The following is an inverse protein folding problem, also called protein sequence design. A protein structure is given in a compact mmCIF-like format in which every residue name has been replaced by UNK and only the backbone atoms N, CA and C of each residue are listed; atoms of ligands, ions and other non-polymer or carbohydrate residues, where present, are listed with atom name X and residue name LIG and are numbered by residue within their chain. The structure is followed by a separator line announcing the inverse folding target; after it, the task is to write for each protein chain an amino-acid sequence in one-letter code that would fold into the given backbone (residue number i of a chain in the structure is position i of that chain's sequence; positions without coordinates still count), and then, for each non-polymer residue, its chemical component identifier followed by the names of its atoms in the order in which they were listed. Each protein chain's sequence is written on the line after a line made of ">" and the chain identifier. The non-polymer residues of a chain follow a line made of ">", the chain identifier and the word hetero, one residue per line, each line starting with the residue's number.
data_IF_863107677356
#
_entry.id   IF_863107677356
#
_cell.length_a   1.000
_cell.length_b   1.000
_cell.length_c   1.000
_cell.angle_alpha   90.00
_cell.angle_beta   90.00
_cell.angle_gamma   90.00
#
_symmetry.space_group_name_H-M   'P 1'
#
loop_
_entity.id
_entity.type
_entity.pdbx_description
1 polymer ?
#
# COMPACT_ATOMS: atom_id res chain seq x y z
N UNK A 1 4.83 -2.89 -17.19
CA UNK A 1 5.92 -2.31 -16.00
C UNK A 1 6.31 -2.60 -14.90
N UNK A 2 7.84 -3.08 -14.29
CA UNK A 2 7.63 -3.55 -13.70
C UNK A 2 8.06 -2.56 -11.83
N UNK A 3 7.27 -2.63 -11.06
CA UNK A 3 7.16 -2.21 -9.40
C UNK A 3 8.78 -2.01 -9.66
N UNK A 4 9.67 -0.41 -8.90
CA UNK A 4 10.90 -0.59 -8.66
C UNK A 4 11.30 -0.71 -6.82
N UNK A 5 9.81 0.46 -6.90
CA UNK A 5 10.26 0.84 -5.91
C UNK A 5 8.78 0.71 -4.85
N UNK A 6 8.32 0.96 -3.19
CA UNK A 6 7.15 1.10 -2.69
C UNK A 6 7.19 1.45 -2.08
N UNK A 7 6.20 2.77 -1.59
CA UNK A 7 5.78 3.43 0.09
C UNK A 7 4.87 2.56 0.61
N UNK A 8 5.15 2.13 1.95
CA UNK A 8 4.07 1.80 2.73
C UNK A 8 3.68 3.09 3.69
N UNK A 9 2.94 3.14 4.04
CA UNK A 9 2.07 3.42 5.39
C UNK A 9 0.55 2.64 5.56
N UNK A 10 1.67 1.86 6.24
CA UNK A 10 0.50 0.58 6.88
C UNK A 10 0.65 0.73 8.76
N UNK A 11 0.24 2.09 9.56
CA UNK A 11 0.10 2.61 10.62
C UNK A 11 -1.53 2.26 11.33
N UNK A 12 -1.24 2.08 12.20
CA UNK A 12 -2.88 2.01 12.95
C UNK A 12 -2.26 1.72 14.80
N UNK A 13 -3.08 2.80 15.44
CA UNK A 13 -2.76 3.39 16.71
C UNK A 13 -2.81 1.97 17.54
N UNK A 14 -4.18 1.43 17.51
CA UNK A 14 -4.31 0.32 18.72
C UNK A 14 -4.05 -0.96 18.00
N UNK A 15 -3.98 -1.48 17.30
CA UNK A 15 -3.56 -2.71 16.56
C UNK A 15 -2.49 -3.08 16.03
N UNK A 16 -1.63 -4.07 16.71
CA UNK A 16 -0.10 -3.88 16.61
C UNK A 16 -0.27 -4.83 15.26
N UNK A 17 -1.17 -5.79 15.21
CA UNK A 17 -0.76 -7.19 14.16
C UNK A 17 -1.09 -6.06 12.68
N UNK A 18 -1.73 -5.12 12.73
CA UNK A 18 -2.84 -4.17 11.22
C UNK A 18 -0.78 -3.18 11.23
N UNK A 19 -0.17 -3.14 11.72
CA UNK A 19 1.17 -2.20 11.74
C UNK A 19 2.33 -3.36 10.54
N UNK A 20 2.62 -2.62 9.95
CA UNK A 20 4.00 -2.74 8.74
C UNK A 20 5.25 -2.81 9.97
N UNK A 21 5.90 -4.32 9.85
CA UNK A 21 6.64 -4.17 10.44
C UNK A 21 8.25 -4.06 9.48
N UNK A 22 9.33 -3.91 10.50
CA UNK A 22 10.44 -4.28 9.92
C UNK A 22 11.08 -5.17 8.65
N UNK A 23 10.60 -6.47 9.79
CA UNK A 23 10.96 -7.58 8.79
C UNK A 23 9.72 -7.95 7.71
N UNK A 24 8.67 -7.22 7.36
CA UNK A 24 7.92 -7.30 6.50
C UNK A 24 8.68 -6.51 5.02
N UNK A 25 9.40 -5.99 5.27
CA UNK A 25 10.49 -5.48 4.34
C UNK A 25 11.44 -6.10 3.97
N UNK A 26 12.51 -6.51 4.62
CA UNK A 26 13.22 -7.52 4.54
C UNK A 26 12.51 -8.91 3.51
N UNK A 27 11.75 -9.48 4.20
CA UNK A 27 10.78 -9.96 3.37
C UNK A 27 10.55 -10.43 1.94
N UNK A 28 9.71 -8.84 1.45
CA UNK A 28 9.61 -7.99 0.05
C UNK A 28 10.74 -7.82 -0.27
N UNK A 29 11.97 -7.41 -0.03
CA UNK A 29 12.86 -7.02 -0.82
C UNK A 29 14.02 -8.02 -0.68
N UNK A 30 13.58 -9.36 -0.24
CA UNK A 30 14.49 -10.80 -0.57
C UNK A 30 13.43 -11.53 -1.55
N UNK A 31 12.42 -11.07 -1.54
CA UNK A 31 11.43 -11.93 -1.82
C UNK A 31 11.32 -11.43 -3.79
N UNK A 32 11.83 -10.16 -3.79
CA UNK A 32 11.63 -9.36 -4.81
C UNK A 32 12.81 -9.17 -5.56
N UNK A 33 13.54 -9.19 -6.00
CA UNK A 33 15.00 -8.85 -6.55
C UNK A 33 14.74 -7.16 -7.19
N UNK A 34 15.15 -6.87 -6.83
CA UNK A 34 15.55 -5.09 -7.24
C UNK A 34 14.45 -4.59 -6.88
N UNK A 35 13.56 -4.63 -5.88
CA UNK A 35 12.62 -4.03 -5.06
C UNK A 35 13.35 -2.86 -3.96
N UNK A 36 13.00 -1.44 -4.11
CA UNK A 36 13.26 -1.13 -2.57
C UNK A 36 11.67 -0.83 -2.22
N UNK A 37 11.45 -0.64 -0.55
CA UNK A 37 10.68 -0.87 0.38
C UNK A 37 10.66 0.50 1.29
N UNK A 38 10.12 1.75 1.32
CA UNK A 38 10.42 2.61 2.06
C UNK A 38 9.23 2.72 3.11
N UNK A 39 9.27 2.86 4.17
CA UNK A 39 7.98 3.05 5.64
C UNK A 39 7.96 4.62 6.33
N UNK A 40 6.93 5.11 5.36
CA UNK A 40 6.38 6.02 6.79
C UNK A 40 5.29 5.98 7.36
N UNK A 41 5.40 6.68 8.97
CA UNK A 41 4.61 6.63 9.86
C UNK A 41 3.58 7.31 9.86
N UNK A 42 3.26 8.34 9.28
CA UNK A 42 2.30 9.52 8.91
C UNK A 42 1.96 9.98 7.64
N UNK A 43 1.13 10.77 7.08
CA UNK A 43 0.24 10.63 6.36
C UNK A 43 1.02 12.00 5.52
N UNK A 44 1.52 12.96 6.50
CA UNK A 44 2.31 13.87 5.71
C UNK A 44 3.74 13.13 4.89
N UNK A 45 4.58 12.75 5.79
CA UNK A 45 5.58 12.05 5.60
C UNK A 45 5.24 11.10 3.83
N UNK A 46 4.28 10.67 3.91
CA UNK A 46 3.90 9.56 3.23
C UNK A 46 3.09 10.50 2.03
N UNK A 47 2.67 11.39 1.89
CA UNK A 47 2.16 12.69 0.76
C UNK A 47 3.29 13.36 0.27
N UNK A 48 4.33 13.58 0.65
CA UNK A 48 5.85 13.80 0.54
C UNK A 48 6.57 13.11 -0.24
N UNK A 49 6.94 12.07 0.04
CA UNK A 49 7.57 10.85 -0.78
C UNK A 49 6.93 10.71 -2.12
N UNK A 50 5.50 10.22 -2.00
CA UNK A 50 4.71 9.44 -2.77
C UNK A 50 5.09 9.70 -4.44
N UNK A 51 4.98 11.16 -4.63
CA UNK A 51 5.62 11.02 -6.13
C UNK A 51 6.50 10.37 -6.71
N UNK A 52 7.30 9.99 -5.82
CA UNK A 52 8.71 9.19 -5.90
C UNK A 52 8.64 7.57 -6.49
N UNK A 53 7.33 7.37 -5.92
CA UNK A 53 7.00 5.99 -5.87
C UNK A 53 6.36 5.09 -6.90
N UNK A 54 6.54 4.23 -7.66
CA UNK A 54 5.92 3.19 -8.44
C UNK A 54 4.46 2.62 -7.59
N UNK A 55 4.86 2.36 -6.51
CA UNK A 55 3.13 1.59 -5.51
C UNK A 55 3.43 2.23 -4.43
N UNK A 56 1.88 2.17 -3.42
CA UNK A 56 1.58 2.40 -2.25
C UNK A 56 1.06 1.07 -1.72
N UNK A 57 1.22 0.53 -0.30
CA UNK A 57 0.91 -0.67 0.56
C UNK A 57 0.23 0.91 1.72
N UNK A 58 -0.89 0.42 1.59
CA UNK A 58 -2.03 1.47 2.54
C UNK A 58 -3.36 0.86 3.11
N UNK A 59 -3.74 1.61 4.08
CA UNK A 59 -4.73 1.20 4.66
C UNK A 59 -6.33 2.08 4.23
N UNK A 60 -5.37 3.26 3.93
CA UNK A 60 -6.05 4.23 3.18
C UNK A 60 -5.64 5.00 2.20
N UNK A 61 -6.24 5.58 0.97
CA UNK A 61 -5.93 6.43 0.09
C UNK A 61 -7.21 7.53 -0.04
N UNK A 62 -6.57 8.57 -0.43
CA UNK A 62 -7.37 9.76 -0.78
C UNK A 62 -7.17 10.01 -2.42
N UNK A 63 -8.36 10.48 -2.85
CA UNK A 63 -8.06 10.70 -4.39
C UNK A 63 -6.97 11.92 -4.98
N UNK A 64 -7.26 12.92 -3.92
CA UNK A 64 -6.19 14.43 -4.13
C UNK A 64 -4.75 14.18 -3.64
N UNK A 65 -4.17 12.67 -3.55
CA UNK A 65 -2.58 12.15 -3.40
C UNK A 65 -2.35 11.79 -4.93
N UNK A 66 -2.99 11.64 -5.53
CA UNK A 66 -3.17 10.55 -7.13
C UNK A 66 -2.39 11.90 -7.70
N UNK A 67 -2.97 12.76 -7.56
CA UNK A 67 -2.98 14.07 -8.27
C UNK A 67 -1.21 14.86 -8.31
N UNK A 68 -0.67 14.19 -7.23
CA UNK A 68 0.58 14.72 -6.89
C UNK A 68 1.57 13.28 -7.31
N UNK A 69 1.03 12.05 -7.60
CA UNK A 69 1.58 10.75 -7.69
C UNK A 69 2.35 10.28 -9.04
N UNK A 70 2.73 11.13 -10.29
CA UNK A 70 2.64 10.63 -11.34
C UNK A 70 3.72 9.42 -11.69
N UNK A 71 4.22 8.93 -10.93
CA UNK A 71 4.64 7.38 -10.89
C UNK A 71 4.34 6.05 -10.73
N UNK A 72 2.75 6.59 -10.09
CA UNK A 72 2.23 5.64 -9.30
C UNK A 72 1.22 4.67 -10.11
N UNK A 73 1.56 3.37 -10.06
CA UNK A 73 1.23 2.31 -10.91
C UNK A 73 0.01 1.42 -10.21
N UNK A 74 0.26 1.49 -8.89
CA UNK A 74 -0.30 0.68 -7.79
C UNK A 74 -0.45 1.20 -6.63
N UNK A 75 -1.64 1.03 -6.39
CA UNK A 75 -2.46 0.70 -5.07
C UNK A 75 -2.72 -0.63 -4.29
N UNK A 76 -2.44 -0.48 -3.01
CA UNK A 76 -2.36 -1.97 -2.96
C UNK A 76 -2.93 -1.65 -1.23
N UNK A 77 -4.20 -2.65 -0.69
CA UNK A 77 -4.64 -2.12 0.59
C UNK A 77 -4.57 -3.92 1.25
N UNK A 78 -4.54 -4.05 2.11
CA UNK A 78 -4.67 -5.14 2.79
C UNK A 78 -5.99 -5.31 3.19
N UNK A 79 -6.43 -4.52 3.22
CA UNK A 79 -8.24 -4.61 3.82
C UNK A 79 -9.38 -5.40 2.29
N UNK A 80 -10.24 -6.01 2.56
CA UNK A 80 -11.20 -5.93 2.29
C UNK A 80 -11.58 -5.35 1.58
N UNK A 81 -12.46 -4.20 2.21
CA UNK A 81 -13.55 -3.35 1.89
C UNK A 81 -12.96 -2.43 1.31
N UNK A 82 -13.73 -1.55 -0.05
CA UNK A 82 -13.28 -0.54 -0.42
C UNK A 82 -13.54 0.77 -0.28
N UNK A 83 -14.03 1.14 1.01
CA UNK A 83 -14.38 2.10 1.65
C UNK A 83 -13.53 2.89 1.53
N UNK A 84 -11.71 2.49 2.03
CA UNK A 84 -10.91 3.68 2.65
C UNK A 84 -9.99 4.27 1.11
N UNK A 85 -10.27 3.51 0.28
CA UNK A 85 -10.04 3.67 -1.29
C UNK A 85 -10.47 4.87 -1.87
N UNK A 86 -10.39 6.18 -2.16
CA UNK A 86 -11.19 6.89 -3.05
C UNK A 86 -10.80 6.92 -4.64
N UNK A 87 -10.05 6.18 -5.17
CA UNK A 87 -9.80 5.69 -6.17
C UNK A 87 -10.02 4.56 -7.20
N UNK A 88 -10.03 4.45 -8.39
CA UNK A 88 -10.89 3.64 -8.85
C UNK A 88 -9.51 2.95 -10.46
N UNK A 89 -9.45 1.99 -10.24
CA UNK A 89 -8.82 1.67 -10.85
C UNK A 89 -8.78 1.70 -12.51
N UNK A 90 -7.64 1.92 -13.55
CA UNK A 90 -7.38 2.06 -14.46
C UNK A 90 -6.77 1.68 -15.08
N UNK A 91 -6.27 1.67 -16.97
CA UNK A 91 -5.34 1.35 -17.39
C UNK A 91 -3.79 1.40 -16.87
N UNK A 92 -3.44 2.74 -16.09
CA UNK A 92 -2.54 3.00 -15.37
C UNK A 92 -1.99 2.90 -14.29
N UNK A 93 -2.89 2.65 -13.55
CA UNK A 93 -3.19 2.71 -12.27
C UNK A 93 -3.88 1.44 -11.83
N UNK A 94 -3.17 0.23 -11.34
CA UNK A 94 -3.95 -0.77 -11.03
C UNK A 94 -4.36 -0.65 -9.11
N UNK A 95 -5.71 -1.16 -8.16
CA UNK A 95 -5.98 -1.31 -7.55
C UNK A 95 -6.14 -2.60 -6.88
N UNK A 96 -5.52 -3.27 -5.99
CA UNK A 96 -5.17 -4.36 -4.95
C UNK A 96 -5.99 -4.43 -3.77
N UNK A 97 -6.84 -5.21 -3.55
CA UNK A 97 -7.71 -5.23 -2.28
C UNK A 97 -7.08 -6.61 -1.30
N UNK A 98 -6.91 -6.49 -0.70
CA UNK A 98 -6.68 -8.37 0.26
C UNK A 98 -8.02 -9.09 0.25
N UNK A 99 -7.76 -10.21 -0.34
CA UNK A 99 -8.47 -11.89 -0.81
C UNK A 99 -8.32 -12.26 0.35
N UNK A 100 -7.48 -12.44 1.17
CA UNK A 100 -7.19 -13.64 2.40
C UNK A 100 -7.42 -13.35 3.89
N UNK A 101 -8.40 -13.37 4.32
CA UNK A 101 -8.63 -13.27 6.14
C UNK A 101 -8.80 -14.57 6.62
N UNK A 102 -8.03 -15.22 6.38
CA UNK A 102 -8.46 -16.55 6.53
C UNK A 102 -9.81 -17.21 7.15
N UNK A 103 -9.90 -18.62 7.97
CA UNK A 103 -11.07 -19.15 7.73
C UNK A 103 -11.74 -18.19 8.87
N UNK A 104 -11.19 -17.33 9.57
CA UNK A 104 -11.98 -16.75 10.30
C UNK A 104 -13.69 -15.76 9.65
N UNK A 105 -13.31 -15.41 8.07
CA UNK A 105 -14.19 -15.00 7.60
C UNK A 105 -14.87 -16.09 6.58
N UNK A 106 -14.80 -17.18 6.53
CA UNK A 106 -15.87 -18.41 5.97
C UNK A 106 -16.73 -19.32 6.21
N UNK A 107 -16.97 -18.68 7.24
CA UNK A 107 -18.04 -19.29 8.02
C UNK A 107 -19.53 -18.16 7.17
N UNK A 108 -20.36 -18.51 6.49
CA UNK A 108 -21.48 -18.35 6.07
C UNK A 108 -22.72 -19.52 6.01
#
# INVERSE_FOLDING_TARGET
>A
MPIKNILVYLTHPHVEAWNFKPQHKVLLERLVPGLSVEVCLNSKDFKDRLPQFDAAIVWFFKEKWLESAPNLKLIATPAAGKDWIEVESDEDLKVSFGGFHGSLIAES
#
